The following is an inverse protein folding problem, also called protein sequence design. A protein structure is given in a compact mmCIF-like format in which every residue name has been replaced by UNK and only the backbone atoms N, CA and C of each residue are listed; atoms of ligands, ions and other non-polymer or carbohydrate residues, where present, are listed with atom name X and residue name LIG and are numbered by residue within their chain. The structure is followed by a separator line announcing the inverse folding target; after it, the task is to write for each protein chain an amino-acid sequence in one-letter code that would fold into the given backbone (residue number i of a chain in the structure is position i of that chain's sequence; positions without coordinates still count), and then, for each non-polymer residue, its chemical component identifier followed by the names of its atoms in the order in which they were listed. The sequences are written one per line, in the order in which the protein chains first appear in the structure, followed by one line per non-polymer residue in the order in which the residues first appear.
data_IF_383187168386
#
_entry.id   IF_383187168386
#
_cell.length_a   1.000
_cell.length_b   1.000
_cell.length_c   1.000
_cell.angle_alpha   90.00
_cell.angle_beta   90.00
_cell.angle_gamma   90.00
#
_symmetry.space_group_name_H-M   'P 1'
#
loop_
_entity.id
_entity.type
_entity.pdbx_description
1 polymer ?
#
# COMPACT_ATOMS: atom_id res chain seq x y z
N UNK A 1 -4.84 1.32 16.84
CA UNK A 1 -5.86 0.37 16.79
C UNK A 1 -5.85 -0.50 15.85
N UNK A 2 -6.13 -1.86 15.89
CA UNK A 2 -5.94 -2.73 15.26
C UNK A 2 -7.62 -2.84 14.46
N UNK A 3 -7.91 -1.67 13.31
CA UNK A 3 -8.70 -1.93 12.72
C UNK A 3 -9.37 -3.86 12.44
N UNK A 4 -10.95 -3.90 13.30
CA UNK A 4 -11.10 -5.36 12.69
C UNK A 4 -11.38 -5.46 11.26
N UNK A 5 -11.02 -6.34 10.56
CA UNK A 5 -10.84 -6.21 8.70
C UNK A 5 -12.87 -6.09 8.54
N UNK A 6 -13.52 -6.13 9.87
CA UNK A 6 -15.29 -6.16 9.23
C UNK A 6 -15.30 -4.71 9.06
N UNK A 7 -15.06 -3.75 9.42
CA UNK A 7 -14.57 -2.32 9.56
C UNK A 7 -14.27 -1.66 8.19
N UNK A 8 -13.38 -2.21 7.46
CA UNK A 8 -12.76 -1.53 6.45
C UNK A 8 -14.00 -2.44 4.95
N UNK A 9 -13.95 -3.66 5.37
CA UNK A 9 -15.00 -4.33 4.55
C UNK A 9 -16.05 -3.53 4.22
N UNK A 10 -16.82 -3.19 5.79
CA UNK A 10 -17.91 -2.25 5.65
C UNK A 10 -17.81 -0.76 5.35
N UNK A 11 -16.89 -0.19 5.40
CA UNK A 11 -15.89 1.14 4.53
C UNK A 11 -15.96 0.70 3.06
N UNK A 12 -15.59 -0.06 2.55
CA UNK A 12 -15.18 -0.59 1.56
C UNK A 12 -16.71 -0.70 0.24
N UNK A 13 -17.93 -1.21 1.33
CA UNK A 13 -19.10 -1.75 0.66
C UNK A 13 -20.08 -0.71 0.96
N UNK A 14 -19.99 0.21 1.98
CA UNK A 14 -21.24 1.18 1.97
C UNK A 14 -20.70 2.63 0.81
N UNK A 15 -18.97 3.04 0.51
CA UNK A 15 -18.81 4.08 -0.23
C UNK A 15 -18.16 3.77 -1.48
N UNK A 16 -17.93 2.20 -1.75
CA UNK A 16 -17.30 1.99 -3.36
C UNK A 16 -18.41 1.35 -4.05
N UNK A 17 -19.43 0.04 -3.06
CA UNK A 17 -20.16 -0.52 -4.13
C UNK A 17 -21.43 0.46 -4.89
N UNK A 18 -21.62 1.53 -4.56
CA UNK A 18 -22.52 2.48 -5.01
C UNK A 18 -21.94 2.44 -6.23
N UNK A 19 -21.04 2.40 -6.42
CA UNK A 19 -20.30 2.94 -7.95
C UNK A 19 -20.32 1.95 -8.61
N UNK A 20 -21.21 1.39 -9.04
CA UNK A 20 -21.11 -0.11 -9.83
C UNK A 20 -20.70 -0.35 -11.41
N UNK A 21 -20.59 1.24 -11.89
CA UNK A 21 -20.22 1.62 -13.11
C UNK A 21 -18.42 1.72 -13.27
N UNK A 22 -18.40 2.07 -12.27
CA UNK A 22 -16.68 2.64 -12.03
C UNK A 22 -15.87 1.02 -11.55
N UNK A 23 -17.21 0.60 -10.67
CA UNK A 23 -16.24 -0.94 -10.07
C UNK A 23 -16.05 -1.93 -11.43
N UNK A 24 -17.25 -1.87 -12.07
CA UNK A 24 -16.98 -2.75 -13.32
C UNK A 24 -16.14 -2.21 -14.16
N UNK A 25 -15.98 -1.09 -14.50
CA UNK A 25 -14.67 -0.59 -15.56
C UNK A 25 -13.35 -0.92 -15.14
N UNK A 26 -13.51 -0.27 -13.89
CA UNK A 26 -11.99 -0.62 -12.98
C UNK A 26 -11.61 -2.39 -13.25
N UNK A 27 -12.60 -3.29 -13.08
CA UNK A 27 -12.43 -4.88 -12.74
C UNK A 27 -11.86 -5.22 -14.35
N UNK A 28 -12.58 -4.43 -15.23
CA UNK A 28 -12.63 -5.07 -16.78
C UNK A 28 -10.96 -4.46 -17.46
N UNK A 29 -10.50 -3.33 -16.94
CA UNK A 29 -9.27 -2.81 -17.30
C UNK A 29 -8.14 -3.51 -16.61
N UNK A 30 -8.27 -3.90 -15.39
CA UNK A 30 -7.76 -4.83 -14.50
C UNK A 30 -7.18 -6.03 -15.26
N UNK A 31 -8.56 -7.11 -15.91
CA UNK A 31 -8.40 -7.89 -16.48
C UNK A 31 -7.90 -8.14 -17.49
N UNK A 32 -8.17 -6.97 -18.87
CA UNK A 32 -7.28 -6.52 -19.79
C UNK A 32 -6.07 -6.11 -20.05
N UNK A 33 -5.84 -5.49 -18.69
CA UNK A 33 -4.30 -5.01 -18.67
C UNK A 33 -3.60 -6.45 -18.34
N UNK A 34 -4.29 -7.22 -17.19
CA UNK A 34 -3.25 -8.73 -17.01
C UNK A 34 -3.48 -9.52 -17.89
N UNK A 35 -4.01 -9.21 -18.49
CA UNK A 35 -4.32 -10.63 -19.70
C UNK A 35 -3.45 -10.22 -20.64
N UNK A 36 -3.00 -8.84 -21.42
CA UNK A 36 -2.56 -8.31 -22.41
C UNK A 36 -0.88 -8.83 -21.90
N UNK A 37 -1.00 -8.50 -20.50
CA UNK A 37 0.48 -8.32 -19.24
C UNK A 37 1.10 -10.06 -19.72
N UNK A 38 0.26 -10.97 -19.22
CA UNK A 38 0.33 -12.41 -19.83
C UNK A 38 1.10 -12.65 -21.28
N UNK A 39 0.74 -12.30 -22.24
CA UNK A 39 0.79 -12.32 -23.57
C UNK A 39 2.16 -11.57 -24.21
N UNK A 40 2.48 -10.78 -23.75
CA UNK A 40 3.42 -9.87 -23.58
C UNK A 40 4.98 -10.55 -23.76
N UNK A 41 5.19 -11.70 -22.75
CA UNK A 41 6.31 -12.81 -23.40
C UNK A 41 6.33 -13.41 -24.43
N UNK A 42 4.99 -14.20 -24.41
CA UNK A 42 4.49 -14.96 -25.55
C UNK A 42 5.45 -14.12 -27.06
N UNK A 43 4.89 -13.39 -27.59
CA UNK A 43 5.36 -12.06 -28.74
C UNK A 43 6.82 -11.57 -28.20
N UNK A 44 7.14 -12.03 -27.40
CA UNK A 44 8.50 -11.60 -27.28
C UNK A 44 9.33 -13.00 -27.69
N UNK A 45 9.31 -14.09 -26.96
CA UNK A 45 9.47 -15.34 -27.67
C UNK A 45 9.66 -15.50 -28.93
N UNK A 46 8.71 -15.05 -29.90
CA UNK A 46 8.45 -15.07 -31.29
C UNK A 46 9.39 -14.04 -32.00
N UNK A 47 9.29 -12.68 -31.28
CA UNK A 47 10.83 -12.02 -31.86
C UNK A 47 12.01 -12.62 -31.92
N UNK A 48 12.25 -13.13 -30.61
CA UNK A 48 13.33 -13.56 -30.46
C UNK A 48 13.53 -14.89 -31.47
N UNK A 49 12.73 -15.19 -31.77
CA UNK A 49 13.00 -16.96 -32.46
C UNK A 49 12.89 -16.33 -34.07
N UNK A 50 11.88 -15.30 -34.47
CA UNK A 50 12.12 -15.30 -35.51
C UNK A 50 13.83 -14.09 -36.10
N UNK A 51 14.16 -13.43 -35.08
CA UNK A 51 15.17 -12.61 -35.10
C UNK A 51 16.20 -13.83 -35.33
N UNK A 52 16.50 -14.91 -34.77
CA UNK A 52 17.59 -15.42 -34.74
C UNK A 52 17.36 -17.15 -36.32
N UNK A 53 16.33 -17.00 -36.49
CA UNK A 53 16.37 -18.00 -37.38
C UNK A 53 16.45 -17.72 -39.47
N UNK A 54 17.21 -16.40 -39.14
CA UNK A 54 17.43 -15.72 -40.65
C UNK A 54 16.30 -15.55 -41.27
N UNK A 55 15.47 -15.11 -40.40
CA UNK A 55 14.08 -14.41 -41.36
C UNK A 55 14.23 -13.33 -42.18
N UNK A 56 12.95 -12.96 -43.14
CA UNK A 56 13.26 -11.52 -43.77
C UNK A 56 13.16 -10.66 -42.58
N UNK A 57 14.09 -9.66 -43.18
CA UNK A 57 13.83 -8.33 -41.90
C UNK A 57 12.49 -8.15 -42.10
N UNK A 58 11.73 -8.27 -43.06
CA UNK A 58 10.58 -7.77 -43.17
C UNK A 58 9.74 -8.49 -41.92
N UNK A 59 9.53 -10.05 -41.76
CA UNK A 59 8.86 -10.39 -40.66
C UNK A 59 9.21 -9.94 -39.17
N UNK A 60 10.46 -9.96 -38.76
CA UNK A 60 11.38 -9.49 -37.91
C UNK A 60 10.85 -8.03 -37.66
N UNK A 61 10.72 -6.86 -38.20
CA UNK A 61 9.87 -5.69 -38.39
C UNK A 61 8.09 -5.75 -37.68
N UNK A 62 7.79 -6.53 -38.87
CA UNK A 62 6.14 -6.84 -38.72
C UNK A 62 5.72 -7.40 -36.96
N UNK A 63 7.22 -8.12 -36.53
CA UNK A 63 7.02 -8.69 -35.28
C UNK A 63 7.17 -7.72 -34.13
N UNK A 64 8.32 -7.20 -34.52
CA UNK A 64 8.61 -5.66 -33.51
C UNK A 64 7.81 -4.88 -34.17
N UNK A 65 7.01 -4.45 -34.42
CA UNK A 65 5.73 -3.98 -34.46
C UNK A 65 4.60 -3.95 -33.69
N UNK A 66 4.31 -4.89 -34.26
CA UNK A 66 2.76 -5.93 -33.46
C UNK A 66 3.55 -5.74 -32.19
N UNK A 67 4.67 -5.90 -31.43
CA UNK A 67 4.94 -6.10 -29.75
C UNK A 67 5.12 -4.82 -29.48
N UNK A 68 5.68 -3.82 -29.78
CA UNK A 68 5.35 -2.22 -29.78
C UNK A 68 3.99 -1.83 -30.06
N UNK A 69 3.22 -2.13 -30.07
CA UNK A 69 1.76 -1.80 -30.38
C UNK A 69 1.08 -2.40 -29.57
N UNK A 70 1.16 -3.58 -28.80
CA UNK A 70 0.58 -4.68 -28.18
C UNK A 70 0.75 -3.78 -26.05
N UNK A 71 2.11 -3.56 -26.81
CA UNK A 71 2.65 -3.33 -25.05
C UNK A 71 2.12 -1.33 -25.42
N UNK A 72 2.06 -0.55 -26.20
CA UNK A 72 1.58 0.79 -25.86
C UNK A 72 -0.32 0.35 -25.19
N UNK A 73 -0.70 0.00 -26.18
CA UNK A 73 -2.37 -0.83 -25.51
C UNK A 73 -2.27 -1.49 -23.96
N UNK A 74 -1.36 -2.09 -24.01
CA UNK A 74 -1.01 -2.77 -22.41
C UNK A 74 -0.67 -1.22 -21.50
N UNK A 75 -0.01 -0.71 -21.76
CA UNK A 75 0.39 0.72 -21.01
C UNK A 75 -1.04 1.69 -21.14
N UNK A 76 -1.87 2.01 -22.09
CA UNK A 76 -2.73 2.36 -21.90
C UNK A 76 -3.91 1.74 -21.02
N UNK A 77 -4.74 0.70 -21.15
CA UNK A 77 -5.04 -0.08 -19.95
C UNK A 77 -4.76 0.06 -19.14
N UNK A 78 -3.23 0.10 -18.71
CA UNK A 78 -2.36 0.56 -17.20
C UNK A 78 -2.99 1.35 -16.89
N UNK A 79 -2.81 2.94 -17.48
CA UNK A 79 -3.23 4.12 -17.53
C UNK A 79 -5.13 4.50 -16.71
N UNK A 80 -5.46 3.34 -17.90
CA UNK A 80 -6.68 3.60 -17.48
C UNK A 80 -7.58 3.14 -16.24
N UNK A 81 -6.84 2.15 -15.97
CA UNK A 81 -7.04 1.01 -14.80
C UNK A 81 -6.92 1.95 -13.30
N UNK A 82 -5.58 2.85 -13.60
CA UNK A 82 -5.43 3.57 -12.51
C UNK A 82 -5.82 5.12 -12.65
N UNK A 83 -6.20 5.28 -13.59
CA UNK A 83 -7.40 6.74 -13.72
C UNK A 83 -8.68 6.27 -12.98
N UNK A 84 -9.56 5.11 -13.63
CA UNK A 84 -10.44 4.83 -12.86
C UNK A 84 -10.35 4.87 -11.54
N UNK A 85 -9.62 3.95 -10.81
CA UNK A 85 -8.94 3.90 -9.74
C UNK A 85 -9.35 5.20 -8.94
N UNK A 86 -8.28 5.77 -8.83
CA UNK A 86 -8.23 7.37 -8.33
C UNK A 86 -9.34 7.88 -8.20
N UNK A 87 -10.28 7.81 -9.16
CA UNK A 87 -11.58 8.34 -9.37
C UNK A 87 -12.68 7.74 -8.36
N UNK A 88 -12.72 6.59 -8.63
CA UNK A 88 -13.28 5.71 -7.57
C UNK A 88 -13.22 5.88 -5.96
N UNK A 89 -11.74 5.92 -5.69
CA UNK A 89 -11.31 7.02 -4.60
C UNK A 89 -11.51 8.26 -3.89
N UNK A 90 -11.63 8.96 -5.35
CA UNK A 90 -11.78 10.40 -4.73
C UNK A 90 -13.40 10.56 -4.41
N UNK A 91 -14.20 9.58 -5.41
CA UNK A 91 -15.78 10.04 -5.37
C UNK A 91 -16.07 9.17 -4.09
N UNK A 92 -15.69 8.60 -3.99
CA UNK A 92 -15.70 7.63 -2.67
C UNK A 92 -15.58 8.23 -1.34
N UNK A 93 -14.24 8.95 -1.39
CA UNK A 93 -13.81 9.57 0.16
C UNK A 93 -14.36 11.08 0.13
N UNK A 94 -15.10 11.78 -0.77
CA UNK A 94 -15.78 12.81 -1.08
C UNK A 94 -17.10 12.45 -0.27
N UNK A 95 -17.79 11.72 -0.72
CA UNK A 95 -18.81 11.29 0.14
C UNK A 95 -18.68 11.08 2.06
N UNK A 96 -17.29 10.79 1.93
CA UNK A 96 -17.03 9.74 3.25
C UNK A 96 -16.84 11.55 4.05
N UNK A 97 -15.83 12.34 3.42
CA UNK A 97 -15.61 14.07 3.92
C UNK A 97 -16.91 14.82 4.02
N UNK A 98 -17.66 14.86 3.53
CA UNK A 98 -19.07 15.10 3.68
C UNK A 98 -20.03 14.90 4.53
N UNK A 99 -20.22 13.51 4.98
CA UNK A 99 -20.40 12.75 6.03
C UNK A 99 -20.01 12.89 6.83
N UNK A 100 -18.68 13.04 7.47
CA UNK A 100 -18.29 13.49 8.67
C UNK A 100 -18.13 14.79 9.06
N UNK A 101 -17.87 15.68 8.05
CA UNK A 101 -18.35 17.30 7.99
C UNK A 101 -19.62 17.74 8.57
N UNK A 102 -20.50 16.63 8.04
CA UNK A 102 -21.97 16.78 8.60
C UNK A 102 -22.22 16.45 9.80
N UNK A 103 -21.65 15.26 9.99
CA UNK A 103 -21.63 14.61 11.76
C UNK A 103 -21.05 15.86 12.65
N UNK A 104 -19.90 16.17 12.22
CA UNK A 104 -19.17 16.40 13.09
C UNK A 104 -19.71 18.44 13.71
N UNK A 105 -20.23 18.70 12.49
CA UNK A 105 -21.25 20.08 12.52
C UNK A 105 -21.97 19.91 13.62
N UNK A 106 -23.00 18.65 13.92
CA UNK A 106 -24.03 18.30 14.51
C UNK A 106 -23.86 17.98 16.34
N UNK A 107 -22.30 17.95 16.13
CA UNK A 107 -21.86 17.22 17.75
C UNK A 107 -22.32 18.40 18.58
N UNK A 108 -22.46 18.14 19.68
CA UNK A 108 -22.59 19.03 21.40
C UNK A 108 -21.34 20.07 21.13
N UNK A 109 -21.56 21.26 21.94
CA UNK A 109 -20.71 22.08 22.56
C UNK A 109 -19.88 21.60 23.27
N UNK A 110 -19.67 20.53 24.28
CA UNK A 110 -19.41 20.16 25.13
C UNK A 110 -17.86 19.04 24.01
N UNK A 111 -18.41 18.90 22.94
CA UNK A 111 -17.29 18.70 21.86
C UNK A 111 -16.19 19.35 21.83
N UNK A 112 -17.13 20.49 20.75
CA UNK A 112 -16.35 21.71 20.60
C UNK A 112 -15.36 22.41 21.40
N UNK A 113 -15.68 22.54 22.38
CA UNK A 113 -14.78 23.05 23.74
C UNK A 113 -13.66 22.15 23.83
N UNK A 114 -13.63 20.58 24.03
CA UNK A 114 -12.51 19.82 24.17
C UNK A 114 -11.55 19.50 22.71
N UNK A 115 -12.14 20.04 21.47
CA UNK A 115 -11.27 20.06 20.10
C UNK A 115 -11.08 21.35 19.44
N UNK A 116 -10.52 21.69 18.85
CA UNK A 116 -10.19 22.79 18.28
C UNK A 116 -10.26 22.83 16.79
N UNK A 117 -10.95 24.00 16.32
CA UNK A 117 -11.03 23.65 14.72
C UNK A 117 -10.45 22.87 13.61
N UNK A 118 -8.87 23.30 14.06
CA UNK A 118 -7.84 23.12 13.20
C UNK A 118 -7.81 21.58 13.43
N UNK A 119 -8.35 20.60 14.58
CA UNK A 119 -8.12 19.59 14.93
C UNK A 119 -8.94 18.29 13.62
N UNK A 120 -10.14 19.10 13.91
CA UNK A 120 -11.50 18.19 13.31
C UNK A 120 -11.07 18.97 11.87
N UNK A 121 -10.79 19.89 11.36
CA UNK A 121 -10.37 20.34 9.48
C UNK A 121 -9.37 19.00 9.02
N UNK A 122 -7.93 18.65 10.37
CA UNK A 122 -7.35 17.96 9.62
C UNK A 122 -7.64 16.53 10.10
N UNK A 123 -8.49 15.95 11.03
CA UNK A 123 -9.28 14.89 10.98
C UNK A 123 -10.31 14.11 9.41
N UNK A 124 -10.74 15.21 9.07
CA UNK A 124 -11.63 15.74 8.21
C UNK A 124 -11.28 15.24 6.57
N UNK A 125 -9.97 16.35 6.83
CA UNK A 125 -9.60 16.11 5.13
C UNK A 125 -8.18 15.41 5.34
N UNK A 126 -7.53 15.85 6.11
CA UNK A 126 -6.06 14.19 5.97
C UNK A 126 -6.67 13.38 6.02
N UNK A 127 -7.31 12.89 7.39
CA UNK A 127 -7.22 11.63 7.97
C UNK A 127 -8.18 10.50 6.69
N UNK A 128 -8.74 11.34 5.86
CA UNK A 128 -9.42 11.12 4.84
C UNK A 128 -8.79 10.83 3.47
N UNK A 129 -8.42 11.95 3.56
CA UNK A 129 -6.93 11.53 2.43
C UNK A 129 -5.98 10.91 2.43
N UNK A 130 -5.64 10.06 3.89
CA UNK A 130 -5.10 9.19 3.59
C UNK A 130 -5.59 7.59 3.00
N UNK A 131 -7.16 7.93 3.76
CA UNK A 131 -7.92 6.42 3.15
C UNK A 131 -8.00 6.83 1.35
N UNK A 132 -8.20 7.77 0.96
CA UNK A 132 -8.16 7.93 -0.54
C UNK A 132 -6.57 7.26 -1.10
N UNK A 133 -5.99 7.76 -0.81
CA UNK A 133 -4.41 6.86 -1.09
C UNK A 133 -4.59 5.31 -0.55
N UNK A 134 -5.02 5.70 0.68
CA UNK A 134 -5.21 3.86 0.33
C UNK A 134 -6.08 3.37 -0.46
N UNK A 135 -7.61 3.55 -0.81
CA UNK A 135 -7.97 2.88 -1.80
C UNK A 135 -7.77 2.56 -3.02
N UNK A 136 -7.54 4.13 -3.71
CA UNK A 136 -6.85 3.40 -5.15
C UNK A 136 -5.61 2.95 -4.94
N UNK A 137 -4.34 2.58 -3.99
CA UNK A 137 -3.57 1.76 -3.93
C UNK A 137 -4.16 0.71 -3.76
N UNK A 138 -4.78 0.42 -3.01
CA UNK A 138 -5.58 -0.94 -2.45
C UNK A 138 -6.32 -1.67 -3.49
N UNK A 139 -7.26 -0.77 -4.48
CA UNK A 139 -7.59 -1.03 -5.39
C UNK A 139 -6.65 -1.85 -7.11
N UNK A 140 -5.59 -0.51 -7.34
CA UNK A 140 -4.61 -0.98 -8.30
C UNK A 140 -4.14 -2.11 -8.26
N UNK A 141 -3.21 -2.04 -6.17
CA UNK A 141 -2.03 -2.95 -6.61
C UNK A 141 -2.70 -4.33 -5.75
N UNK A 142 -3.16 -4.31 -4.96
CA UNK A 142 -4.00 -4.97 -4.18
C UNK A 142 -4.47 -6.42 -5.34
N UNK A 143 -5.66 -5.48 -5.53
CA UNK A 143 -6.86 -6.48 -6.77
C UNK A 143 -5.97 -6.86 -7.71
N UNK A 144 -5.09 -5.78 -8.28
CA UNK A 144 -4.74 -5.82 -9.64
C UNK A 144 -3.21 -7.56 -9.20
N UNK A 145 -2.59 -7.31 -8.08
CA UNK A 145 -1.65 -8.21 -8.41
C UNK A 145 -2.47 -9.53 -7.64
N UNK A 146 -3.67 -9.91 -7.12
CA UNK A 146 -4.89 -10.84 -6.56
C UNK A 146 -5.32 -11.69 -8.14
N UNK A 147 -5.41 -10.74 -8.87
CA UNK A 147 -5.88 -10.83 -10.53
C UNK A 147 -4.90 -11.45 -11.18
N UNK A 148 -3.47 -10.64 -11.08
CA UNK A 148 -2.57 -11.37 -11.68
C UNK A 148 -1.93 -12.65 -11.63
N UNK A 149 -1.81 -12.48 -9.99
CA UNK A 149 -1.24 -14.10 -9.46
C UNK A 149 -2.61 -14.97 -10.05
N UNK A 150 -3.65 -15.13 -9.55
CA UNK A 150 -4.62 -15.59 -10.17
C UNK A 150 -4.50 -16.41 -11.77
N UNK A 151 -4.35 -14.97 -12.38
CA UNK A 151 -4.65 -15.36 -13.71
C UNK A 151 -3.03 -16.32 -14.35
N UNK A 152 -1.65 -15.63 -13.42
CA UNK A 152 -0.64 -16.54 -13.96
C UNK A 152 -1.04 -17.99 -13.80
N UNK A 153 -1.42 -18.51 -12.85
CA UNK A 153 -1.90 -19.83 -12.09
C UNK A 153 -2.24 -20.49 -12.92
N UNK A 154 -3.87 -19.46 -13.22
CA UNK A 154 -4.92 -20.67 -14.34
C UNK A 154 -4.06 -20.79 -16.16
N UNK A 155 -3.17 -19.59 -16.59
CA UNK A 155 -2.58 -19.95 -17.68
C UNK A 155 -1.38 -21.00 -17.57
N UNK A 156 -1.04 -21.26 -16.02
CA UNK A 156 0.22 -22.76 -16.06
C UNK A 156 -0.57 -23.56 -16.29
N UNK A 157 -1.51 -23.92 -15.60
CA UNK A 157 -2.05 -25.03 -15.28
C UNK A 157 -3.13 -25.50 -16.67
N UNK A 158 -2.96 -24.18 -17.59
CA UNK A 158 -3.64 -24.53 -19.12
C UNK A 158 -2.53 -24.90 -19.72
N UNK A 159 -1.16 -24.47 -19.50
CA UNK A 159 -0.10 -25.29 -20.69
C UNK A 159 -0.07 -26.39 -19.89
N UNK A 160 0.60 -26.90 -18.67
CA UNK A 160 0.73 -28.11 -17.85
C UNK A 160 0.66 -27.89 -16.53
N UNK A 161 -0.54 -28.91 -15.84
CA UNK A 161 -0.90 -28.88 -14.74
C UNK A 161 0.47 -29.18 -13.52
N UNK A 162 1.51 -29.77 -13.90
CA UNK A 162 2.67 -30.17 -13.18
C UNK A 162 3.26 -28.84 -12.55
N UNK A 163 3.48 -27.82 -13.89
CA UNK A 163 4.27 -26.39 -14.02
C UNK A 163 3.30 -25.68 -12.84
N UNK A 164 1.57 -25.96 -13.39
CA UNK A 164 0.56 -24.94 -12.17
C UNK A 164 0.93 -25.24 -11.18
N UNK A 165 1.04 -26.68 -10.50
CA UNK A 165 0.81 -26.89 -9.36
C UNK A 165 2.38 -26.94 -8.54
N UNK A 166 3.14 -27.09 -8.95
CA UNK A 166 4.73 -26.47 -8.36
C UNK A 166 4.75 -25.29 -8.07
N UNK A 167 4.09 -24.18 -9.27
CA UNK A 167 4.12 -22.90 -9.09
C UNK A 167 3.18 -22.29 -7.59
N UNK A 168 1.91 -23.13 -7.62
CA UNK A 168 1.16 -22.89 -6.75
C UNK A 168 1.50 -23.02 -5.16
N UNK A 169 2.34 -24.55 -4.84
CA UNK A 169 2.69 -24.72 -3.61
C UNK A 169 4.04 -23.88 -3.53
N UNK A 170 4.96 -23.03 -4.54
CA UNK A 170 5.89 -22.18 -4.56
C UNK A 170 5.08 -21.12 -3.87
N UNK A 171 4.11 -20.32 -4.20
CA UNK A 171 2.97 -19.19 -3.70
C UNK A 171 2.56 -19.45 -2.60
N UNK A 172 2.27 -20.29 -2.39
CA UNK A 172 1.76 -20.60 -0.81
C UNK A 172 3.09 -21.06 0.20
N UNK A 173 4.13 -21.15 -0.17
CA UNK A 173 5.21 -21.12 0.86
C UNK A 173 5.72 -19.96 0.88
N UNK A 174 5.86 -18.96 -0.08
CA UNK A 174 6.32 -17.73 -0.01
C UNK A 174 5.09 -17.01 1.11
N UNK A 175 4.04 -16.88 0.57
CA UNK A 175 2.82 -16.44 1.53
C UNK A 175 2.96 -16.80 2.83
N UNK A 176 2.95 -18.15 3.08
CA UNK A 176 3.64 -18.57 4.65
C UNK A 176 4.37 -17.79 4.93
N UNK A 177 5.64 -17.90 4.68
CA UNK A 177 6.96 -17.25 5.01
C UNK A 177 7.01 -15.55 5.09
N UNK A 178 6.00 -15.09 4.59
CA UNK A 178 5.30 -13.49 4.38
C UNK A 178 4.61 -13.39 5.66
N UNK A 179 3.41 -14.47 5.87
CA UNK A 179 3.13 -14.58 6.93
C UNK A 179 3.51 -14.40 8.89
N UNK A 180 4.50 -15.58 8.16
CA UNK A 180 5.17 -15.74 9.88
C UNK A 180 6.38 -14.38 9.73
N UNK A 181 7.01 -14.24 8.83
CA UNK A 181 7.73 -12.63 9.23
C UNK A 181 7.17 -11.47 9.11
N UNK A 182 6.04 -11.37 8.79
CA UNK A 182 4.58 -9.82 9.42
C UNK A 182 4.73 -10.25 10.66
N UNK A 183 4.14 -11.45 11.49
CA UNK A 183 3.83 -11.55 12.47
C UNK A 183 5.01 -11.40 13.69
N UNK A 184 6.57 -11.85 13.26
CA UNK A 184 7.76 -11.40 13.95
C UNK A 184 8.05 -10.03 13.84
N UNK A 185 7.84 -9.16 12.44
CA UNK A 185 8.98 -8.30 11.94
C UNK A 185 7.22 -7.02 12.33
N UNK A 186 6.32 -6.78 12.58
CA UNK A 186 5.46 -5.82 12.80
C UNK A 186 5.85 -5.42 14.09
N UNK A 187 5.72 -6.61 15.02
CA UNK A 187 5.67 -6.37 16.84
C UNK A 187 7.13 -5.37 16.79
N UNK A 188 8.33 -6.58 15.96
CA UNK A 188 9.39 -5.41 16.20
C UNK A 188 9.72 -3.88 15.67
N UNK A 189 8.98 -3.51 14.90
CA UNK A 189 8.70 -2.33 14.28
C UNK A 189 8.23 -1.97 15.02
N UNK A 190 7.11 -1.96 15.84
CA UNK A 190 6.10 -1.06 16.79
C UNK A 190 7.27 -1.24 17.83
N UNK A 191 7.73 -2.16 18.30
CA UNK A 191 8.64 -1.75 20.02
C UNK A 191 9.82 -0.51 19.69
N UNK A 192 10.36 -0.87 18.33
CA UNK A 192 11.65 0.45 17.97
C UNK A 192 10.98 1.12 17.67
N UNK A 193 9.56 1.39 16.82
CA UNK A 193 8.56 2.65 17.14
C UNK A 193 8.66 3.58 18.61
N UNK A 194 8.25 2.26 19.87
CA UNK A 194 7.83 3.27 20.75
C UNK A 194 9.24 3.46 21.74
N UNK A 195 10.26 2.70 21.24
CA UNK A 195 11.79 3.22 21.94
C UNK A 195 12.11 4.71 21.50
N UNK A 196 12.25 4.90 20.09
CA UNK A 196 12.22 6.07 19.86
C UNK A 196 11.30 7.22 20.06
N UNK A 197 10.21 7.10 19.79
CA UNK A 197 9.20 7.95 20.95
C UNK A 197 9.57 8.46 22.32
N UNK A 198 9.89 7.66 22.98
CA UNK A 198 10.10 7.97 24.01
C UNK A 198 11.79 8.73 24.40
N UNK A 199 12.74 7.67 23.16
CA UNK A 199 13.79 8.90 22.88
C UNK A 199 13.58 10.27 22.89
N UNK A 200 12.65 10.41 21.33
CA UNK A 200 12.80 11.58 21.13
C UNK A 200 11.36 12.77 22.25
N UNK A 201 10.97 12.46 23.12
CA UNK A 201 9.88 12.85 23.80
C UNK A 201 11.56 13.16 25.14
N UNK A 202 11.91 12.35 25.72
CA UNK A 202 13.65 12.37 26.70
C UNK A 202 14.15 14.05 25.98
N UNK A 203 14.28 14.06 24.88
CA UNK A 203 15.38 14.92 23.84
C UNK A 203 14.29 16.15 24.36
N UNK A 204 12.75 16.43 23.88
CA UNK A 204 11.80 17.20 23.79
C UNK A 204 12.34 17.96 25.24
N UNK A 205 11.86 17.26 26.27
CA UNK A 205 11.63 17.89 27.31
C UNK A 205 13.06 18.54 27.97
N UNK A 206 13.93 17.91 28.14
CA UNK A 206 15.39 18.50 28.11
C UNK A 206 15.53 19.62 27.18
N UNK A 207 15.57 19.63 26.12
CA UNK A 207 15.90 20.69 25.41
C UNK A 207 14.72 21.98 25.31
N UNK A 208 13.30 21.72 25.57
CA UNK A 208 12.33 22.42 26.43
C UNK A 208 13.33 23.31 27.85
N UNK A 209 13.27 22.59 28.41
CA UNK A 209 13.87 23.06 29.87
C UNK A 209 15.78 22.81 30.19
N UNK A 210 16.18 23.31 29.04
CA UNK A 210 17.70 22.98 29.28
C UNK A 210 18.26 24.51 29.96
N UNK A 211 17.53 25.80 30.16
CA UNK A 211 17.79 27.20 30.43
C UNK A 211 17.78 26.30 31.84
N UNK A 212 16.40 25.52 32.69
CA UNK A 212 16.16 25.48 34.26
C UNK A 212 17.46 24.50 34.60
N UNK A 213 17.90 23.06 33.50
CA UNK A 213 18.80 22.53 33.72
C UNK A 213 20.12 23.02 33.89
N UNK A 214 20.48 24.45 32.99
CA UNK A 214 21.60 25.10 33.18
C UNK A 214 21.88 25.25 34.85
N UNK A 215 20.89 26.53 34.99
CA UNK A 215 20.64 26.96 36.11
C UNK A 215 21.08 26.31 37.24
N UNK A 216 20.31 25.31 37.40
CA UNK A 216 20.71 24.09 38.55
C UNK A 216 22.00 23.63 38.45
N UNK A 217 22.94 23.61 37.33
CA UNK A 217 24.03 23.14 36.43
C UNK A 217 23.68 21.39 37.32
N UNK A 218 22.70 21.04 36.48
CA UNK A 218 21.59 20.23 36.26
C UNK A 218 22.78 18.73 35.02
N UNK A 219 23.14 19.30 34.16
CA UNK A 219 23.78 19.08 32.61
C UNK A 219 24.32 17.95 32.79
N UNK A 220 25.30 17.47 33.74
CA UNK A 220 25.94 15.99 34.06
C UNK A 220 25.01 15.33 34.17
N UNK A 221 24.09 15.30 35.06
CA UNK A 221 22.90 13.98 35.72
C UNK A 221 22.09 13.94 34.00
N UNK A 222 21.48 15.11 33.39
CA UNK A 222 20.78 14.79 32.22
C UNK A 222 21.65 14.15 31.53
N UNK A 223 22.53 14.30 31.03
CA UNK A 223 23.52 13.68 30.40
C UNK A 223 23.74 11.99 30.59
N UNK A 224 23.92 11.90 31.67
CA UNK A 224 24.13 10.28 32.07
C UNK A 224 22.71 9.73 32.16
N UNK A 225 21.17 10.31 32.40
CA UNK A 225 20.50 9.93 32.12
C UNK A 225 20.19 9.62 30.53
N UNK A 226 20.29 9.95 29.45
CA UNK A 226 20.37 9.60 28.57
C UNK A 226 21.35 8.78 27.23
N UNK A 227 22.54 8.36 28.44
CA UNK A 227 23.28 7.39 28.34
C UNK A 227 22.77 6.30 28.45
N UNK A 228 21.80 6.24 29.90
CA UNK A 228 21.06 4.64 30.39
C UNK A 228 20.39 4.61 29.43
N UNK A 229 19.13 5.90 29.00
CA UNK A 229 18.00 5.15 28.68
C UNK A 229 18.64 4.60 26.85
N UNK A 230 19.43 5.53 26.36
CA UNK A 230 20.04 4.59 25.16
C UNK A 230 20.55 3.65 25.53
N UNK A 231 21.12 3.03 26.22
CA UNK A 231 21.87 1.80 26.89
C UNK A 231 21.00 0.95 26.63
N UNK A 232 19.91 1.24 27.70
CA UNK A 232 18.29 0.65 28.22
C UNK A 232 17.78 -0.03 27.09
N UNK A 233 17.43 0.83 25.78
CA UNK A 233 16.39 0.60 24.84
C UNK A 233 17.52 -0.48 23.75
N UNK A 234 18.69 -0.10 23.77
CA UNK A 234 19.76 -0.97 22.62
C UNK A 234 19.95 -2.16 23.42
N UNK A 235 19.69 -2.37 24.81
CA UNK A 235 20.07 -3.54 25.40
C UNK A 235 18.76 -4.42 25.29
N UNK A 236 18.01 -3.54 25.39
CA UNK A 236 15.88 -4.44 24.77
C UNK A 236 15.73 -4.77 23.66
N UNK A 237 16.47 -4.12 22.58
CA UNK A 237 16.27 -4.24 21.49
C UNK A 237 17.43 -5.23 20.61
N UNK A 238 18.47 -5.12 21.28
CA UNK A 238 19.90 -5.78 21.08
C UNK A 238 19.24 -7.70 21.47
N UNK A 239 18.53 -8.03 21.99
CA UNK A 239 18.42 -9.03 22.49
C UNK A 239 17.05 -9.75 21.62
N UNK A 240 16.58 -8.95 20.75
CA UNK A 240 15.18 -10.17 20.05
C UNK A 240 15.51 -9.77 18.41
N UNK A 241 16.48 -8.77 18.42
CA UNK A 241 16.92 -9.19 16.84
C UNK A 241 17.91 -10.18 16.29
#
# INVERSE_FOLDING_TARGET
MPSSPNRVREMLSRYLLPHRGLVRSLVFLLLASNGLQLLTPRILRTFVDTARSDSPLDEVTYVGLLFLGVSIVHQVLAIGARYVSEKLAWTATNQLREDLAMHCLRLDMSFHNKRTPGEMIERVDGDVGHLANFFSQFMVRVLGSILLLIGVLVLLYTIDWRIGAAMSVYALVTLFGLAVLRNTAVPAWKQAREANAGLFGFLEEHLSGTEDIRANGGQANSMNLLYHHAASDCARNGRRA
#
